data_IF_522851098376
#
_entry.id   IF_522851098376
#
_cell.length_a   1.000
_cell.length_b   1.000
_cell.length_c   1.000
_cell.angle_alpha   90.00
_cell.angle_beta   90.00
_cell.angle_gamma   90.00
#
_symmetry.space_group_name_H-M   'P 1'
#
loop_
_entity.id
_entity.type
_entity.pdbx_description
1 polymer ?
#
# COMPACT_ATOMS: atom_id res chain seq x y z
N UNK A 1 3.41 14.08 0.10
CA UNK A 1 2.80 12.25 0.23
C UNK A 1 1.88 12.45 1.64
N UNK A 2 1.07 11.62 0.53
CA UNK A 2 -0.80 11.52 1.52
C UNK A 2 0.05 10.31 2.63
N UNK A 3 -0.68 10.68 3.97
CA UNK A 3 -0.74 9.03 4.61
C UNK A 3 -1.15 7.41 3.94
N UNK A 4 -1.50 8.01 3.18
CA UNK A 4 -2.15 6.77 2.07
C UNK A 4 -1.02 6.16 1.32
N UNK A 5 -0.05 7.14 0.93
CA UNK A 5 1.39 6.68 0.06
C UNK A 5 2.53 5.82 1.22
N UNK A 6 2.10 6.92 1.95
CA UNK A 6 3.53 6.58 3.33
C UNK A 6 2.82 5.17 4.14
N UNK A 7 1.82 4.73 4.34
CA UNK A 7 0.89 3.90 4.65
C UNK A 7 1.15 2.09 3.36
N UNK A 8 1.09 2.67 2.51
CA UNK A 8 1.34 1.57 1.52
C UNK A 8 2.89 1.11 1.54
N UNK A 9 3.88 2.08 1.55
CA UNK A 9 5.80 1.92 1.41
C UNK A 9 5.82 1.60 2.68
N UNK A 10 4.98 2.03 3.53
CA UNK A 10 5.52 1.13 4.90
C UNK A 10 5.47 -0.30 5.26
N UNK A 11 3.97 -0.68 4.94
CA UNK A 11 3.48 -2.12 4.36
C UNK A 11 4.61 -2.92 3.42
N UNK A 12 4.63 -2.21 2.37
CA UNK A 12 5.63 -3.04 1.68
C UNK A 12 7.17 -3.18 1.53
N UNK A 13 7.41 -2.03 2.53
CA UNK A 13 9.28 -2.56 3.73
C UNK A 13 8.71 -3.70 4.14
N UNK A 14 7.81 -3.40 4.88
CA UNK A 14 7.76 -4.27 6.23
C UNK A 14 7.59 -5.93 5.59
N UNK A 15 6.80 -6.29 4.71
CA UNK A 15 6.58 -7.45 3.69
C UNK A 15 8.16 -7.98 3.04
N UNK A 16 8.47 -6.65 2.78
CA UNK A 16 9.86 -6.90 1.42
C UNK A 16 8.81 -7.29 0.08
N UNK A 17 7.93 -6.58 -0.23
CA UNK A 17 7.44 -6.54 -1.28
C UNK A 17 8.37 -5.38 -1.94
N UNK A 18 7.94 -5.58 -3.45
CA UNK A 18 8.49 -4.58 -4.86
C UNK A 18 7.40 -4.14 -5.70
N UNK A 19 7.56 -3.18 -6.05
CA UNK A 19 6.45 -2.72 -6.99
C UNK A 19 6.28 -3.31 -8.48
N UNK A 20 7.11 -4.20 -8.85
CA UNK A 20 6.69 -5.40 -10.17
C UNK A 20 6.03 -6.33 -9.24
N UNK A 21 6.06 -6.77 -8.14
CA UNK A 21 5.12 -8.03 -7.34
C UNK A 21 3.81 -7.01 -7.29
N UNK A 22 3.78 -6.02 -6.46
CA UNK A 22 2.55 -5.70 -6.40
C UNK A 22 2.04 -5.21 -7.50
N UNK A 23 2.35 -4.66 -8.79
CA UNK A 23 1.86 -4.39 -9.70
C UNK A 23 1.15 -5.62 -10.51
N UNK A 24 1.89 -6.91 -10.48
CA UNK A 24 1.31 -8.68 -10.94
C UNK A 24 0.14 -8.76 -9.68
N UNK A 25 -0.28 -8.75 -8.62
CA UNK A 25 -1.41 -8.57 -7.53
C UNK A 25 -2.38 -7.78 -7.48
N UNK A 26 -2.64 -6.67 -7.73
CA UNK A 26 -3.30 -5.53 -8.53
C UNK A 26 -4.04 -5.02 -9.74
N UNK A 27 -2.94 -5.96 -10.64
CA UNK A 27 -3.27 -5.55 -11.89
C UNK A 27 -2.89 -4.33 -12.01
N UNK A 28 -2.58 -3.42 -11.81
CA UNK A 28 -1.96 -2.61 -11.65
C UNK A 28 -0.34 -2.25 -12.75
N UNK A 29 0.40 -1.00 -13.39
CA UNK A 29 1.46 -1.00 -13.80
C UNK A 29 2.21 -0.69 -12.92
N UNK A 30 3.71 -0.92 -13.35
CA UNK A 30 4.98 -0.67 -12.50
C UNK A 30 5.03 1.27 -12.12
N UNK A 31 4.56 1.89 -13.11
CA UNK A 31 4.41 3.23 -13.11
C UNK A 31 3.79 3.83 -12.33
N UNK A 32 2.44 3.24 -12.03
CA UNK A 32 1.72 3.30 -11.00
C UNK A 32 1.64 3.30 -10.00
N UNK A 33 2.15 2.16 -9.73
CA UNK A 33 2.74 1.72 -8.13
C UNK A 33 3.85 2.72 -7.55
N UNK A 34 4.91 3.10 -8.56
CA UNK A 34 5.48 4.23 -8.21
C UNK A 34 5.50 5.59 -8.36
N UNK A 35 4.51 6.01 -8.66
CA UNK A 35 4.03 7.39 -9.00
C UNK A 35 3.08 7.46 -7.51
N UNK A 36 2.52 6.68 -6.92
CA UNK A 36 2.32 5.97 -5.98
C UNK A 36 2.80 6.49 -4.76
N UNK A 37 4.14 5.69 -4.66
CA UNK A 37 5.33 5.16 -3.80
C UNK A 37 6.05 6.79 -3.41
N UNK A 38 6.42 7.08 -4.40
CA UNK A 38 6.74 8.76 -4.82
C UNK A 38 5.68 9.44 -4.15
N UNK A 39 4.40 9.02 -4.22
CA UNK A 39 3.77 10.72 -4.06
C UNK A 39 3.88 11.46 -4.69
N UNK A 40 3.72 11.56 -5.98
CA UNK A 40 3.74 11.89 -7.46
C UNK A 40 2.27 12.17 -7.77
N UNK A 41 1.62 10.93 -7.09
CA UNK A 41 0.29 10.71 -7.42
C UNK A 41 -0.62 10.24 -6.20
N UNK A 42 -1.63 10.68 -6.07
CA UNK A 42 -2.53 9.60 -5.38
C UNK A 42 -3.30 8.75 -5.55
N UNK A 43 -3.16 7.31 -4.74
CA UNK A 43 -3.84 6.08 -5.24
C UNK A 43 -6.00 6.40 -5.05
N UNK A 44 -6.25 5.84 -6.41
CA UNK A 44 -7.78 6.00 -5.96
C UNK A 44 -7.93 5.34 -4.69
N UNK A 45 -9.60 5.52 -4.25
CA UNK A 45 -9.58 4.39 -3.64
C UNK A 45 -9.77 2.39 -3.85
N UNK A 46 -10.31 2.58 -5.26
CA UNK A 46 -10.16 0.90 -5.28
C UNK A 46 -8.60 0.55 -5.43
N UNK A 47 -7.41 1.27 -5.88
CA UNK A 47 -6.34 0.97 -5.85
C UNK A 47 -5.58 1.02 -4.61
N UNK A 48 -5.91 1.72 -3.84
CA UNK A 48 -6.16 1.82 -2.08
C UNK A 48 -6.27 0.41 -1.60
N UNK A 49 -7.34 0.39 -1.78
CA UNK A 49 -8.07 -0.94 -1.03
C UNK A 49 -7.41 -1.78 -2.14
N UNK A 50 -6.96 -2.28 -3.29
CA UNK A 50 -6.70 -3.39 -3.90
C UNK A 50 -4.74 -3.64 -3.27
N UNK A 51 -4.18 -2.66 -2.70
CA UNK A 51 -2.78 -2.93 -2.54
C UNK A 51 -2.98 -3.14 -1.34
N UNK A 52 -3.58 -2.51 -0.35
CA UNK A 52 -3.84 -2.61 0.73
C UNK A 52 -4.60 -4.06 1.40
N UNK A 53 -5.15 -4.28 0.50
CA UNK A 53 -5.43 -6.19 0.59
C UNK A 53 -4.38 -7.34 0.52
N UNK A 54 -3.61 -6.78 -0.58
CA UNK A 54 -2.11 -7.35 -0.86
C UNK A 54 -1.12 -7.21 0.13
N UNK A 55 -1.24 -6.24 0.74
CA UNK A 55 -0.14 -5.44 2.02
C UNK A 55 -0.45 -6.15 2.97
N UNK A 56 -1.98 -6.49 3.37
CA UNK A 56 -2.56 -6.59 4.52
C UNK A 56 -3.21 -5.21 5.36
N UNK A 57 -2.71 -3.85 4.73
CA UNK A 57 -3.37 -3.11 5.04
C UNK A 57 -5.00 -3.10 5.54
N UNK A 58 -5.46 -3.65 6.50
CA UNK A 58 -6.86 -3.92 6.52
C UNK A 58 -7.51 -1.98 6.26
N UNK A 59 -8.71 -1.92 5.94
CA UNK A 59 -8.79 -0.50 5.72
C UNK A 59 -9.22 0.51 7.00
N UNK A 60 -9.54 -1.29 7.99
CA UNK A 60 -9.51 -0.41 9.52
C UNK A 60 -8.53 -0.08 9.53
N UNK A 61 -7.93 1.80 9.77
CA UNK A 61 -7.28 2.06 10.31
C UNK A 61 -7.27 2.23 12.69
N UNK A 62 -7.40 0.60 12.45
CA UNK A 62 -8.14 0.47 13.82
C UNK A 62 -7.20 -0.80 14.31
N UNK A 63 -6.17 -1.30 13.65
CA UNK A 63 -4.27 -1.48 13.57
C UNK A 63 -3.34 -0.88 14.01
N UNK A 64 -3.73 0.01 14.75
CA UNK A 64 -2.15 0.62 16.17
C UNK A 64 -3.08 -0.60 17.28
N UNK A 65 -1.60 -1.18 17.09
CA UNK A 65 -1.25 -2.44 18.77
C UNK A 65 -2.39 -2.35 19.28
N UNK A 66 -3.09 -3.87 19.12
CA UNK A 66 -3.21 -4.95 19.86
C UNK A 66 -2.14 -5.31 20.30
N UNK A 67 -0.82 -5.24 20.66
CA UNK A 67 -0.10 -5.73 21.44
C UNK A 67 -0.73 -6.04 22.55
N UNK A 68 -1.14 -7.65 22.93
CA UNK A 68 -1.45 -7.96 24.34
C UNK A 68 -0.30 -7.49 25.05
N UNK A 69 -0.73 -7.30 26.51
CA UNK A 69 -0.02 -7.09 27.78
C UNK A 69 -1.19 -6.89 28.24
#
# INVERSE_FOLDING_TARGET
MTAQCTAITNAMSSKGYDSARLAKQTGLTTDRIDAILSGSSKPSQQEFKSIGNVLGISSDASHVAQVSA
#
